data_IF_551353064958
#
_entry.id   IF_551353064958
#
_cell.length_a   1.000
_cell.length_b   1.000
_cell.length_c   1.000
_cell.angle_alpha   90.00
_cell.angle_beta   90.00
_cell.angle_gamma   90.00
#
_symmetry.space_group_name_H-M   'P 1'
#
loop_
_entity.id
_entity.type
_entity.pdbx_description
1 polymer ?
#
# COMPACT_ATOMS: atom_id res chain seq x y z
N UNK A 1 5.96 12.29 -2.78
CA UNK A 1 5.31 12.66 -3.13
C UNK A 1 5.74 12.07 -4.77
N UNK A 2 4.79 11.51 -5.43
CA UNK A 2 4.90 10.66 -6.29
C UNK A 2 5.62 10.84 -7.80
N UNK A 3 6.73 10.58 -8.07
CA UNK A 3 7.77 10.83 -8.55
C UNK A 3 6.90 10.67 -10.02
N UNK A 4 7.54 11.25 -11.03
CA UNK A 4 6.96 10.99 -12.91
C UNK A 4 7.84 9.58 -13.55
N UNK A 5 8.17 9.25 -12.45
CA UNK A 5 8.85 7.71 -12.84
C UNK A 5 7.99 6.44 -12.16
N UNK A 6 7.33 7.04 -11.38
CA UNK A 6 6.39 5.89 -10.43
C UNK A 6 5.53 5.09 -11.35
N UNK A 7 5.41 5.07 -12.16
CA UNK A 7 4.62 4.42 -13.10
C UNK A 7 5.19 3.72 -14.25
N UNK A 8 5.20 2.75 -14.66
CA UNK A 8 6.08 2.06 -15.91
C UNK A 8 4.89 1.26 -16.80
N UNK A 9 5.39 1.63 -18.03
CA UNK A 9 4.53 0.91 -19.04
C UNK A 9 4.75 -0.59 -18.83
N UNK A 10 3.71 -1.65 -19.02
CA UNK A 10 3.44 -3.23 -19.12
C UNK A 10 3.11 -3.46 -20.62
N UNK A 11 3.25 -4.70 -21.29
CA UNK A 11 2.27 -5.40 -22.14
C UNK A 11 0.90 -5.11 -22.01
N UNK A 12 0.83 -5.29 -20.72
CA UNK A 12 -0.66 -5.77 -19.96
C UNK A 12 -1.31 -4.95 -19.34
N UNK A 13 -0.44 -3.34 -19.51
CA UNK A 13 -0.97 -2.14 -18.47
C UNK A 13 -0.16 -1.33 -17.70
N UNK A 14 -0.08 -0.83 -16.99
CA UNK A 14 0.60 0.62 -16.18
C UNK A 14 0.55 -0.80 -14.65
N UNK A 15 1.73 -0.67 -14.05
CA UNK A 15 2.27 -0.98 -12.94
C UNK A 15 3.21 0.39 -12.06
N UNK A 16 2.77 0.33 -10.60
CA UNK A 16 3.88 0.97 -10.00
C UNK A 16 5.49 1.00 -10.75
N UNK A 17 6.16 1.26 -10.84
CA UNK A 17 7.85 0.73 -10.75
C UNK A 17 8.33 0.55 -9.19
N UNK A 18 7.78 0.54 -8.50
CA UNK A 18 8.72 -0.20 -6.91
C UNK A 18 7.44 -0.16 -6.15
N UNK A 19 7.08 -1.36 -5.31
CA UNK A 19 6.17 -1.37 -4.07
C UNK A 19 6.13 -0.07 -3.17
N UNK A 20 7.82 0.56 -2.95
CA UNK A 20 7.75 1.85 -2.41
C UNK A 20 7.05 2.67 -2.87
N UNK A 21 7.04 2.84 -4.27
CA UNK A 21 6.09 3.71 -4.97
C UNK A 21 4.88 3.35 -4.78
N UNK A 22 3.93 2.11 -4.96
CA UNK A 22 2.76 1.96 -4.88
C UNK A 22 2.42 2.39 -3.07
N UNK A 23 2.94 2.36 -2.24
CA UNK A 23 2.91 2.07 -0.75
C UNK A 23 2.67 3.89 -0.46
N UNK A 24 4.07 4.46 -1.24
CA UNK A 24 3.43 6.00 -0.65
C UNK A 24 2.43 6.17 -1.53
N UNK A 25 1.76 6.10 -2.87
CA UNK A 25 0.67 6.58 -3.52
C UNK A 25 -0.46 6.30 -2.09
N UNK A 26 -0.41 4.87 -2.15
CA UNK A 26 -1.49 4.10 -1.29
C UNK A 26 -1.80 5.03 -0.06
N UNK A 27 -0.28 5.04 0.65
CA UNK A 27 -0.77 6.35 1.96
C UNK A 27 -1.15 7.73 1.93
N UNK A 28 -0.85 8.17 0.90
CA UNK A 28 -1.29 9.66 0.37
C UNK A 28 -2.78 9.83 0.05
N UNK A 29 -3.00 8.73 -0.39
CA UNK A 29 -4.59 8.89 -1.12
C UNK A 29 -5.50 7.64 0.01
N UNK A 30 -5.06 7.32 1.26
CA UNK A 30 -5.52 6.22 1.96
C UNK A 30 -7.22 6.90 1.94
N UNK A 31 -7.71 7.66 2.48
CA UNK A 31 -8.76 8.20 2.82
C UNK A 31 -9.71 8.10 1.59
N UNK A 32 -9.28 8.46 0.58
CA UNK A 32 -9.80 8.80 -0.86
C UNK A 32 -10.19 7.30 -1.04
N UNK A 33 -9.39 6.26 -1.16
CA UNK A 33 -8.99 4.92 -1.72
C UNK A 33 -10.16 3.94 -1.02
N UNK A 34 -9.31 4.03 0.47
CA UNK A 34 -10.58 3.18 1.23
C UNK A 34 -11.45 3.39 2.45
N UNK A 35 -11.53 4.88 2.75
CA UNK A 35 -12.01 5.69 3.77
C UNK A 35 -11.40 5.45 5.26
N UNK A 36 -9.67 5.40 5.27
CA UNK A 36 -8.73 4.60 6.12
C UNK A 36 -8.13 5.91 6.68
N UNK A 37 -8.40 5.99 8.31
CA UNK A 37 -7.29 7.43 8.47
C UNK A 37 -5.98 6.68 8.90
N UNK A 38 -4.98 7.17 7.71
CA UNK A 38 -3.37 6.51 8.13
C UNK A 38 -2.85 6.62 9.84
N UNK A 39 -2.16 5.54 10.44
CA UNK A 39 -1.74 4.84 11.46
C UNK A 39 -0.09 5.28 11.68
N UNK A 40 0.14 4.32 11.17
CA UNK A 40 1.96 3.85 10.66
C UNK A 40 2.11 3.02 9.16
N UNK A 41 3.64 3.64 8.80
CA UNK A 41 3.61 2.58 7.87
C UNK A 41 5.40 2.04 8.32
N UNK A 42 4.96 0.53 7.58
CA UNK A 42 6.17 -0.22 7.64
C UNK A 42 6.36 -0.79 9.34
N UNK A 43 5.15 -1.06 9.60
CA UNK A 43 5.44 -0.90 11.30
C UNK A 43 5.80 -2.53 11.73
N UNK A 44 6.79 -2.49 12.31
CA UNK A 44 6.80 -4.26 12.92
C UNK A 44 5.86 -4.36 14.07
N UNK A 45 5.99 -5.69 13.89
CA UNK A 45 4.94 -6.04 15.29
C UNK A 45 5.33 -7.90 15.74
N UNK A 46 5.84 -8.06 16.42
CA UNK A 46 5.83 -9.91 16.91
C UNK A 46 7.23 -10.68 15.60
N UNK A 47 7.78 -9.60 15.25
CA UNK A 47 8.95 -9.58 14.04
C UNK A 47 8.27 -9.73 12.75
N UNK A 48 7.10 -9.92 12.36
CA UNK A 48 6.59 -9.25 11.08
C UNK A 48 6.75 -7.69 10.57
N UNK A 49 6.55 -7.40 9.39
CA UNK A 49 6.00 -5.65 9.20
C UNK A 49 5.54 -5.99 8.48
N UNK A 50 4.11 -4.82 9.13
CA UNK A 50 3.11 -4.35 8.16
C UNK A 50 2.96 -3.37 6.92
N UNK A 51 2.91 -3.15 5.97
CA UNK A 51 3.19 -2.45 5.23
C UNK A 51 2.46 -0.73 5.50
N UNK A 52 1.34 -1.18 5.58
CA UNK A 52 0.15 0.28 6.37
C UNK A 52 -0.79 -0.15 7.37
N UNK A 53 -0.56 0.48 8.10
CA UNK A 53 -1.55 0.13 9.35
C UNK A 53 -2.38 1.69 9.70
N UNK A 54 -4.06 1.66 10.04
CA UNK A 54 -4.34 2.38 9.82
C UNK A 54 -6.04 2.08 10.74
N UNK A 55 -6.91 3.05 10.56
CA UNK A 55 -7.70 3.33 11.17
C UNK A 55 -9.24 3.47 10.28
N UNK A 56 -10.62 2.73 10.13
CA UNK A 56 -11.59 3.11 9.95
C UNK A 56 -12.18 4.25 10.77
N UNK A 57 -13.36 4.62 10.22
CA UNK A 57 -13.29 5.41 10.52
C UNK A 57 -14.40 5.85 12.29
N UNK A 58 -14.71 3.80 12.16
CA UNK A 58 -15.64 3.49 13.66
C UNK A 58 -14.06 3.08 14.77
N UNK A 59 -13.09 3.37 14.16
CA UNK A 59 -11.65 3.15 15.32
C UNK A 59 -11.63 1.51 15.34
N UNK A 60 -12.34 0.71 13.96
CA UNK A 60 -11.63 -0.57 13.79
C UNK A 60 -10.26 -0.07 13.10
N UNK A 61 -9.40 -1.31 13.71
CA UNK A 61 -7.72 -1.38 12.80
C UNK A 61 -7.31 -1.76 11.99
N UNK A 62 -7.05 -1.70 10.61
CA UNK A 62 -6.93 -1.98 9.57
C UNK A 62 -5.27 -2.25 9.48
N UNK A 63 -4.87 -3.71 8.78
CA UNK A 63 -3.99 -3.45 8.67
C UNK A 63 -4.14 -3.83 6.53
N UNK A 64 -2.92 -3.14 5.99
CA UNK A 64 -2.68 -3.10 4.75
C UNK A 64 -1.47 -3.79 4.34
N UNK A 65 -1.47 -4.89 3.56
CA UNK A 65 -0.63 -5.94 2.29
C UNK A 65 -0.43 -5.15 1.45
N UNK A 66 0.49 -4.73 0.72
CA UNK A 66 0.62 -4.16 -0.96
C UNK A 66 1.33 -5.21 -1.09
N UNK A 67 1.08 -5.34 -2.53
CA UNK A 67 1.84 -6.03 -3.92
C UNK A 67 2.07 -5.53 -4.78
N UNK A 68 3.25 -4.84 -5.61
CA UNK A 68 3.15 -4.41 -7.07
C UNK A 68 2.55 -5.70 -7.97
N UNK A 69 3.25 -6.69 -8.11
CA UNK A 69 2.35 -8.31 -8.92
C UNK A 69 2.40 -9.10 -8.07
N UNK A 70 1.32 -10.02 -8.58
CA UNK A 70 0.35 -10.77 -8.29
C UNK A 70 1.70 -12.09 -7.01
N UNK A 71 1.20 -11.93 -5.74
CA UNK A 71 1.65 -13.28 -5.12
C UNK A 71 1.49 -14.40 -5.29
N UNK A 72 2.90 -15.01 -6.10
CA UNK A 72 2.41 -16.72 -6.45
C UNK A 72 2.34 -17.23 -5.74
N UNK A 73 2.24 -17.44 -4.41
CA UNK A 73 1.72 -18.15 -3.85
C UNK A 73 0.81 -18.43 -3.04
N UNK A 74 -0.07 -17.83 -3.09
CA UNK A 74 -1.77 -17.52 -2.13
C UNK A 74 -2.51 -18.52 -3.65
N UNK A 75 -3.25 -19.93 -3.46
CA UNK A 75 -3.98 -20.79 -3.96
C UNK A 75 -5.09 -20.62 -3.19
#
# INVERSE_FOLDING_TARGET
MLHPESLIKKSEGWQFSSEADLEDFVWNNLKTLFGLIPLKRQYIVQNDCCDILALSDSGQLTIIELKNVEDRYVV
#
